data_IF_628400080120
#
_entry.id   IF_628400080120
#
_cell.length_a   1.000
_cell.length_b   1.000
_cell.length_c   1.000
_cell.angle_alpha   90.00
_cell.angle_beta   90.00
_cell.angle_gamma   90.00
#
_symmetry.space_group_name_H-M   'P 1'
#
loop_
_entity.id
_entity.type
_entity.pdbx_description
1 polymer ?
#
# COMPACT_ATOMS: atom_id res chain seq x y z
N UNK A 1 -23.43 -1.19 5.30
CA UNK A 1 -22.07 -0.92 5.59
C UNK A 1 -22.43 0.68 4.91
N UNK A 2 -21.23 2.05 4.97
CA UNK A 2 -21.97 3.14 4.40
C UNK A 2 -20.86 2.42 3.12
N UNK A 3 -21.99 2.95 1.65
CA UNK A 3 -21.06 2.54 0.15
C UNK A 3 -20.52 3.79 -0.09
N UNK A 4 -19.14 3.94 -0.01
CA UNK A 4 -18.06 5.18 0.11
C UNK A 4 -16.84 4.33 -0.97
N UNK A 5 -16.27 5.14 -1.61
CA UNK A 5 -15.14 4.98 -2.38
C UNK A 5 -14.36 6.41 -1.61
N UNK A 6 -13.04 6.75 -1.33
CA UNK A 6 -12.37 7.89 -0.82
C UNK A 6 -10.80 7.07 -0.44
N UNK A 7 -9.86 8.43 -0.64
CA UNK A 7 -8.92 8.48 -0.41
C UNK A 7 -8.13 8.97 0.98
N UNK A 8 -7.22 7.97 0.98
CA UNK A 8 -6.32 8.51 1.99
C UNK A 8 -5.13 9.01 1.54
N UNK A 9 -4.72 10.04 2.07
CA UNK A 9 -3.71 11.18 1.07
C UNK A 9 -2.70 11.62 1.85
N UNK A 10 -1.14 11.48 1.63
CA UNK A 10 -0.33 12.15 2.09
C UNK A 10 0.60 13.11 1.18
N UNK A 11 0.58 14.72 1.34
CA UNK A 11 1.48 15.27 0.51
C UNK A 11 2.47 16.00 1.04
N UNK A 12 3.44 15.80 0.08
CA UNK A 12 5.09 15.96 -0.16
C UNK A 12 5.08 17.42 -0.63
N UNK A 13 6.47 17.27 -0.35
CA UNK A 13 7.70 18.58 -1.11
C UNK A 13 9.05 17.95 -1.24
N UNK A 14 9.73 18.40 -2.75
CA UNK A 14 10.13 17.73 -3.64
C UNK A 14 10.66 17.77 -4.84
N UNK A 15 11.74 18.44 -5.27
CA UNK A 15 12.10 18.78 -6.67
C UNK A 15 11.92 17.74 -7.85
N UNK A 16 11.90 16.13 -7.37
CA UNK A 16 11.78 14.99 -8.99
C UNK A 16 11.98 13.66 -7.70
N UNK A 17 10.90 13.35 -8.69
CA UNK A 17 11.62 11.34 -8.91
C UNK A 17 12.58 11.00 -9.18
N UNK A 18 13.63 11.37 -8.98
CA UNK A 18 14.70 10.36 -9.14
C UNK A 18 14.89 8.97 -9.89
N UNK A 19 15.39 8.38 -10.52
CA UNK A 19 15.01 6.89 -11.25
C UNK A 19 16.04 5.83 -10.12
N UNK A 20 14.91 5.27 -10.36
CA UNK A 20 15.14 4.01 -9.29
C UNK A 20 16.24 3.33 -9.09
N UNK A 21 16.86 3.80 -7.84
CA UNK A 21 18.43 3.35 -6.91
C UNK A 21 18.75 1.91 -7.16
N UNK A 22 19.13 1.84 -8.19
CA UNK A 22 19.95 -0.03 -8.44
C UNK A 22 20.16 -0.82 -7.12
N UNK A 23 20.43 -1.81 -6.95
CA UNK A 23 21.11 -2.62 -6.53
C UNK A 23 21.70 -2.65 -5.02
N UNK A 24 21.30 -3.56 -4.14
CA UNK A 24 21.91 -3.87 -3.02
C UNK A 24 23.13 -4.85 -3.49
N UNK A 25 24.30 -3.98 -3.67
CA UNK A 25 25.36 -4.63 -3.76
C UNK A 25 26.37 -5.08 -2.73
N UNK A 26 26.36 -6.51 -2.28
CA UNK A 26 26.62 -7.19 -1.17
C UNK A 26 28.24 -7.43 -1.17
N UNK A 27 29.04 -6.78 -0.48
CA UNK A 27 30.14 -7.07 -0.52
C UNK A 27 30.49 -8.83 -0.34
N UNK A 28 31.69 -9.57 -0.71
CA UNK A 28 31.90 -10.36 0.06
C UNK A 28 33.28 -10.14 0.83
N UNK A 29 32.93 -10.78 1.89
CA UNK A 29 34.06 -10.32 3.42
C UNK A 29 34.19 -11.97 4.37
N UNK A 30 34.87 -12.69 4.04
CA UNK A 30 35.68 -13.62 4.63
C UNK A 30 35.09 -14.08 6.00
N UNK A 31 34.80 -15.37 6.10
CA UNK A 31 34.56 -15.95 7.28
C UNK A 31 35.37 -16.96 8.06
N UNK A 32 35.77 -16.08 9.05
CA UNK A 32 36.40 -17.09 10.69
C UNK A 32 35.33 -17.77 11.25
N UNK A 33 35.15 -18.99 11.29
CA UNK A 33 34.58 -19.64 12.46
C UNK A 33 34.59 -19.98 13.64
N UNK A 34 33.88 -19.18 14.53
CA UNK A 34 33.73 -18.85 15.94
C UNK A 34 32.50 -20.68 16.56
N UNK A 35 33.01 -21.35 17.65
CA UNK A 35 32.18 -22.16 17.84
C UNK A 35 30.59 -22.00 17.88
N UNK A 36 29.85 -22.77 17.59
CA UNK A 36 28.10 -21.98 17.16
C UNK A 36 27.74 -22.32 19.50
N UNK A 37 26.99 -21.58 19.92
CA UNK A 37 26.32 -21.43 21.05
C UNK A 37 24.91 -22.03 20.36
N UNK A 38 24.43 -22.70 21.49
CA UNK A 38 23.13 -23.32 20.83
C UNK A 38 22.05 -23.36 20.10
N UNK A 39 22.14 -23.28 18.91
CA UNK A 39 21.05 -22.57 17.59
C UNK A 39 19.99 -21.97 18.53
N UNK A 40 19.37 -20.51 18.41
CA UNK A 40 18.27 -20.03 18.69
C UNK A 40 17.92 -20.30 17.20
N UNK A 41 16.19 -20.76 17.71
CA UNK A 41 15.49 -20.80 16.41
C UNK A 41 15.97 -19.70 15.46
N UNK A 42 16.24 -19.83 13.94
CA UNK A 42 16.72 -19.02 12.99
C UNK A 42 15.28 -17.98 12.61
N UNK A 43 15.70 -16.81 12.54
CA UNK A 43 14.23 -16.47 12.34
C UNK A 43 13.36 -16.34 11.07
N UNK A 44 12.70 -16.79 10.94
CA UNK A 44 11.43 -16.80 9.94
C UNK A 44 12.10 -15.96 8.87
N UNK A 45 12.71 -15.76 7.64
CA UNK A 45 13.08 -14.73 6.91
C UNK A 45 11.48 -13.74 6.50
N UNK A 46 10.73 -14.82 6.33
CA UNK A 46 9.56 -14.31 6.11
C UNK A 46 8.72 -13.06 6.96
N UNK A 47 8.89 -13.09 8.29
CA UNK A 47 8.83 -12.08 9.22
C UNK A 47 10.52 -10.88 9.25
N UNK A 48 11.40 -10.51 8.53
CA UNK A 48 12.36 -10.07 7.92
C UNK A 48 11.71 -9.06 6.87
N UNK A 49 10.84 -9.18 6.19
CA UNK A 49 10.04 -8.79 4.91
C UNK A 49 8.61 -8.25 5.39
N UNK A 50 7.63 -7.45 5.62
CA UNK A 50 7.09 -7.18 5.89
C UNK A 50 6.14 -6.43 5.03
N UNK A 51 4.86 -6.38 4.80
CA UNK A 51 4.21 -5.86 4.06
C UNK A 51 3.92 -4.31 4.71
N UNK A 52 3.20 -2.95 4.14
CA UNK A 52 2.76 -2.48 5.23
C UNK A 52 1.42 -2.72 5.90
N UNK A 53 0.56 -3.29 5.04
CA UNK A 53 -0.58 -3.66 5.09
C UNK A 53 -0.50 -4.81 6.75
N UNK A 54 0.62 -5.79 6.92
CA UNK A 54 0.87 -6.49 7.82
C UNK A 54 1.20 -5.48 8.65
N UNK A 55 2.47 -4.27 8.82
CA UNK A 55 2.52 -3.63 9.89
C UNK A 55 1.06 -3.27 10.72
N UNK A 56 0.14 -2.58 9.86
CA UNK A 56 -1.20 -1.92 10.24
C UNK A 56 -1.92 -3.04 10.64
N UNK A 57 -1.87 -4.20 10.73
CA UNK A 57 -2.38 -5.27 11.18
C UNK A 57 -2.18 -5.71 12.44
N UNK A 58 -0.40 -5.64 12.66
CA UNK A 58 0.05 -5.76 13.44
C UNK A 58 0.03 -4.70 15.16
N UNK A 59 0.02 -3.35 14.22
CA UNK A 59 -0.71 -2.01 15.14
C UNK A 59 -2.15 -2.72 15.54
N UNK A 60 -2.90 -3.23 14.99
CA UNK A 60 -4.54 -3.09 15.23
C UNK A 60 -4.81 -4.38 16.28
N UNK A 61 -4.22 -5.15 15.81
CA UNK A 61 -4.44 -6.41 16.77
C UNK A 61 -2.80 -7.35 16.36
N UNK A 62 -2.12 -7.99 17.40
CA UNK A 62 -1.20 -8.77 17.25
C UNK A 62 -1.42 -10.30 17.51
N UNK A 63 -2.50 -10.82 17.73
CA UNK A 63 -3.19 -11.64 17.30
C UNK A 63 -3.87 -12.20 16.16
N UNK A 64 -4.14 -11.37 15.78
CA UNK A 64 -4.52 -11.25 14.11
C UNK A 64 -3.68 -11.41 13.06
N UNK A 65 -2.51 -10.45 13.15
CA UNK A 65 -1.37 -10.96 12.51
C UNK A 65 -0.45 -12.21 12.83
N UNK A 66 -0.31 -12.66 14.01
CA UNK A 66 -0.05 -14.01 13.93
C UNK A 66 -0.50 -15.11 13.34
N UNK A 67 -2.17 -14.94 13.36
CA UNK A 67 -2.96 -16.63 12.52
C UNK A 67 -3.10 -16.15 10.85
N UNK A 68 -2.27 -14.45 10.88
CA UNK A 68 -2.00 -14.45 9.07
C UNK A 68 -0.69 -14.39 8.81
N UNK A 69 0.31 -14.25 9.38
CA UNK A 69 1.60 -14.11 9.17
C UNK A 69 2.78 -15.32 9.63
N UNK A 70 2.16 -15.65 10.51
CA UNK A 70 3.43 -16.20 11.42
C UNK A 70 2.68 -17.68 11.25
N UNK A 71 1.59 -17.63 11.39
CA UNK A 71 0.70 -19.26 11.00
C UNK A 71 -0.74 -18.96 10.50
N UNK A 72 -0.41 -19.03 8.98
CA UNK A 72 -1.10 -18.52 8.14
C UNK A 72 -3.06 -19.74 8.55
N UNK A 73 -4.09 -18.94 8.82
CA UNK A 73 -5.41 -20.25 8.66
C UNK A 73 -5.63 -19.86 7.63
N UNK A 74 -6.53 -20.42 6.64
CA UNK A 74 -7.56 -20.39 5.61
C UNK A 74 -8.50 -19.01 5.76
N UNK A 75 -7.97 -18.61 4.48
CA UNK A 75 -9.32 -17.39 4.91
C UNK A 75 -10.32 -17.46 4.22
N UNK A 76 -11.37 -16.93 4.61
CA UNK A 76 -13.15 -16.51 3.47
C UNK A 76 -12.82 -15.51 2.91
N UNK A 77 -12.99 -16.09 1.26
CA UNK A 77 -13.21 -14.22 0.60
C UNK A 77 -14.15 -13.84 1.63
N UNK A 78 -13.97 -12.23 1.69
CA UNK A 78 -15.15 -11.20 1.80
C UNK A 78 -14.93 -11.09 0.58
N UNK A 79 -16.60 -10.32 0.60
CA UNK A 79 -17.46 -9.66 -0.65
C UNK A 79 -16.79 -8.54 -0.69
N UNK A 80 -16.76 -7.56 0.34
CA UNK A 80 -16.25 -6.29 0.31
C UNK A 80 -14.58 -6.30 0.17
N UNK A 81 -13.90 -7.18 0.14
CA UNK A 81 -11.99 -7.32 -0.53
C UNK A 81 -12.06 -7.16 -1.63
N UNK A 82 -13.35 -8.16 -2.32
CA UNK A 82 -13.43 -8.28 -4.04
C UNK A 82 -13.76 -7.04 -4.27
N UNK A 83 -14.93 -6.21 -4.15
CA UNK A 83 -15.42 -5.04 -4.45
C UNK A 83 -14.17 -3.92 -4.43
N UNK A 84 -13.20 -3.79 -3.11
CA UNK A 84 -11.93 -3.16 -3.47
C UNK A 84 -11.15 -3.62 -4.16
N UNK A 85 -10.88 -4.79 -4.36
CA UNK A 85 -9.81 -5.11 -5.53
C UNK A 85 -10.51 -4.75 -6.58
N UNK A 86 -11.49 -5.29 -6.90
CA UNK A 86 -12.22 -4.43 -7.98
C UNK A 86 -12.35 -2.98 -8.70
N UNK A 87 -12.17 -2.22 -7.59
CA UNK A 87 -12.48 -1.05 -7.36
C UNK A 87 -11.08 -0.43 -7.92
N UNK A 88 -10.03 -0.79 -6.92
CA UNK A 88 -8.83 -0.73 -7.82
C UNK A 88 -8.01 -0.97 -8.47
N UNK A 89 -8.29 -1.98 -9.42
CA UNK A 89 -8.22 -3.07 -11.02
C UNK A 89 -8.48 -2.08 -12.14
N UNK A 90 -9.85 -1.53 -11.58
CA UNK A 90 -10.93 -0.37 -12.57
C UNK A 90 -10.03 0.80 -12.54
N UNK A 91 -9.81 1.64 -11.45
CA UNK A 91 -8.69 2.91 -11.34
C UNK A 91 -7.49 2.49 -12.24
N UNK A 92 -6.99 1.76 -11.62
CA UNK A 92 -5.45 1.34 -12.79
C UNK A 92 -5.86 1.32 -14.44
N UNK A 93 -6.68 0.49 -14.67
CA UNK A 93 -6.85 0.20 -16.21
C UNK A 93 -7.27 1.64 -16.56
N UNK A 94 -8.04 2.14 -16.18
CA UNK A 94 -8.59 3.56 -16.61
C UNK A 94 -7.53 4.58 -16.76
N UNK A 95 -6.49 4.70 -15.55
CA UNK A 95 -5.39 5.86 -15.34
C UNK A 95 -4.59 5.23 -16.82
N UNK A 96 -4.18 3.97 -16.83
CA UNK A 96 -3.06 3.89 -18.50
C UNK A 96 -4.12 4.19 -19.24
N UNK A 97 -4.96 4.51 -20.02
CA UNK A 97 -5.27 5.50 -20.74
C UNK A 97 -6.14 4.30 -22.05
N UNK A 98 -6.34 3.30 -21.86
CA UNK A 98 -6.56 2.29 -21.81
C UNK A 98 -8.22 2.38 -21.86
N UNK A 99 -9.29 3.16 -22.97
CA UNK A 99 -10.63 2.69 -22.32
C UNK A 99 -11.10 1.61 -21.82
N UNK A 100 -12.32 1.47 -20.98
CA UNK A 100 -13.37 1.15 -20.77
C UNK A 100 -13.12 -0.18 -20.60
N UNK A 101 -12.53 -0.79 -19.79
CA UNK A 101 -12.53 -2.61 -19.83
C UNK A 101 -14.01 -2.57 -19.56
N UNK A 102 -15.14 -2.47 -20.49
CA UNK A 102 -16.67 -3.03 -19.63
C UNK A 102 -16.54 -4.51 -19.76
N UNK A 103 -17.03 -4.84 -18.96
CA UNK A 103 -18.18 -6.00 -18.72
C UNK A 103 -16.66 -7.36 -17.95
N UNK A 104 -16.75 -7.68 -16.39
CA UNK A 104 -16.68 -9.26 -16.40
C UNK A 104 -18.26 -9.09 -15.35
N UNK A 105 -18.97 -10.08 -15.51
CA UNK A 105 -20.52 -10.11 -14.99
C UNK A 105 -20.28 -11.01 -13.96
N UNK A 106 -20.37 -10.87 -12.84
CA UNK A 106 -19.98 -11.69 -11.69
C UNK A 106 -21.70 -11.86 -11.18
N UNK A 107 -22.15 -12.97 -10.46
CA UNK A 107 -23.11 -13.29 -10.53
C UNK A 107 -24.03 -12.48 -9.02
N UNK A 108 -25.44 -12.10 -9.53
CA UNK A 108 -25.92 -11.92 -8.14
C UNK A 108 -26.05 -11.89 -6.89
N UNK A 109 -24.85 -10.91 -6.23
CA UNK A 109 -24.69 -10.65 -4.82
C UNK A 109 -26.25 -10.32 -3.95
N UNK A 110 -26.46 -10.26 -2.97
CA UNK A 110 -27.42 -9.26 -2.43
C UNK A 110 -27.24 -8.11 -2.20
N UNK A 111 -27.95 -7.22 -1.64
CA UNK A 111 -27.63 -5.50 -1.10
C UNK A 111 -26.32 -5.27 -0.58
N UNK A 112 -25.15 -5.66 -1.26
CA UNK A 112 -23.78 -5.22 -0.86
C UNK A 112 -23.84 -3.66 -1.50
N UNK A 113 -22.77 -2.83 -1.31
CA UNK A 113 -22.43 -1.86 -2.55
C UNK A 113 -22.32 -2.16 -3.90
N UNK A 114 -22.79 -1.77 -4.72
CA UNK A 114 -23.08 -2.31 -5.85
C UNK A 114 -21.16 -1.53 -6.32
N UNK A 115 -20.57 -2.55 -6.79
CA UNK A 115 -19.39 -1.83 -7.89
C UNK A 115 -19.82 -0.95 -8.53
N UNK A 116 -21.33 -0.26 -9.43
CA UNK A 116 -21.47 0.81 -9.97
C UNK A 116 -21.48 2.17 -9.07
N UNK A 117 -22.09 1.95 -7.61
CA UNK A 117 -22.03 2.66 -6.24
C UNK A 117 -20.60 3.49 -6.08
N UNK A 118 -19.61 2.56 -6.16
CA UNK A 118 -18.29 2.80 -5.51
C UNK A 118 -17.53 3.50 -7.29
N UNK A 119 -17.90 3.18 -8.17
CA UNK A 119 -17.64 3.72 -9.16
C UNK A 119 -17.55 4.43 -9.76
N UNK A 120 -19.42 5.09 -8.87
CA UNK A 120 -19.79 6.92 -9.34
C UNK A 120 -19.57 7.73 -7.66
N UNK A 121 -19.01 7.66 -6.85
CA UNK A 121 -18.39 7.83 -6.04
C UNK A 121 -16.97 8.73 -6.58
N UNK A 122 -15.86 7.33 -6.92
CA UNK A 122 -14.67 7.85 -7.48
C UNK A 122 -14.91 8.88 -8.15
N UNK A 123 -16.07 8.59 -9.25
CA UNK A 123 -16.22 9.36 -10.39
C UNK A 123 -16.98 11.41 -9.97
N UNK A 124 -16.79 11.37 -9.23
CA UNK A 124 -17.06 12.22 -8.76
C UNK A 124 -15.78 12.91 -7.39
N UNK A 125 -15.22 12.36 -7.34
CA UNK A 125 -13.89 12.45 -6.67
C UNK A 125 -12.86 13.64 -7.16
N UNK A 126 -12.05 14.30 -6.94
CA UNK A 126 -10.82 15.14 -7.60
C UNK A 126 -10.02 14.33 -8.46
N UNK A 127 -9.59 13.29 -8.30
CA UNK A 127 -9.22 12.27 -8.74
C UNK A 127 -9.77 11.79 -10.20
N UNK A 128 -11.13 11.92 -10.59
CA UNK A 128 -11.34 11.25 -11.65
C UNK A 128 -10.57 11.80 -13.12
N UNK A 129 -10.70 13.48 -12.48
CA UNK A 129 -10.21 13.92 -13.60
C UNK A 129 -8.70 14.48 -13.95
N UNK A 130 -7.85 13.96 -13.04
CA UNK A 130 -6.36 14.01 -12.69
C UNK A 130 -5.55 12.91 -12.97
N UNK A 131 -4.55 12.98 -14.09
CA UNK A 131 -4.33 11.80 -14.52
C UNK A 131 -2.81 11.95 -13.44
N UNK A 132 -2.82 10.73 -12.83
CA UNK A 132 -1.70 10.25 -11.87
C UNK A 132 -0.30 10.35 -12.81
N UNK A 133 0.67 10.89 -12.07
CA UNK A 133 1.99 10.36 -12.71
C UNK A 133 2.64 8.94 -12.80
N UNK A 134 2.32 8.46 -11.60
CA UNK A 134 2.44 7.07 -11.58
C UNK A 134 1.21 6.39 -10.75
N UNK A 135 1.13 4.92 -11.36
CA UNK A 135 0.01 4.15 -10.94
C UNK A 135 0.56 2.70 -9.89
N UNK A 136 -0.09 2.45 -9.38
CA UNK A 136 0.40 0.95 -8.22
C UNK A 136 2.26 0.62 -8.10
N UNK A 137 2.41 1.99 -7.43
CA UNK A 137 4.36 1.87 -7.75
C UNK A 137 4.75 1.45 -6.50
N UNK A 138 5.43 0.48 -6.78
CA UNK A 138 5.95 -0.49 -5.46
C UNK A 138 6.87 -0.09 -4.92
N UNK A 139 7.05 -0.28 -3.41
CA UNK A 139 8.95 0.06 -2.93
C UNK A 139 8.99 -1.20 -2.34
N UNK A 140 10.19 -0.80 -1.84
CA UNK A 140 10.98 -1.67 -0.63
C UNK A 140 11.64 -0.93 0.29
N UNK A 141 11.66 -0.49 1.33
CA UNK A 141 12.56 0.17 2.19
C UNK A 141 12.84 -0.85 3.54
N UNK A 142 15.05 -0.14 3.77
CA UNK A 142 14.56 -1.12 4.75
C UNK A 142 14.88 -0.10 6.06
N UNK A 143 14.40 -0.43 7.09
CA UNK A 143 14.09 -0.09 8.27
C UNK A 143 15.01 -0.04 9.39
N UNK A 144 15.50 -1.04 9.94
CA UNK A 144 16.83 -1.47 10.64
C UNK A 144 16.87 -2.96 10.19
N UNK A 145 18.48 -3.57 11.17
CA UNK A 145 18.37 -4.79 11.31
C UNK A 145 18.39 -5.95 10.62
N UNK A 146 18.27 -5.62 9.21
CA UNK A 146 18.11 -6.62 8.22
C UNK A 146 16.30 -6.73 8.12
N UNK A 147 15.63 -6.01 8.47
CA UNK A 147 14.17 -5.53 8.00
C UNK A 147 13.98 -4.59 7.08
N UNK A 148 12.83 -5.44 6.29
CA UNK A 148 12.21 -4.61 4.81
C UNK A 148 11.01 -4.81 5.24
N UNK A 149 10.50 -3.46 4.98
CA UNK A 149 8.98 -2.74 4.87
C UNK A 149 8.37 -2.48 2.97
N UNK A 150 7.82 -3.25 2.66
CA UNK A 150 7.27 -3.71 1.22
C UNK A 150 5.88 -3.11 1.10
N UNK A 151 5.73 -2.46 -0.29
CA UNK A 151 4.11 -2.06 0.00
C UNK A 151 3.86 -1.36 -1.55
N UNK A 152 2.97 -0.60 -1.79
CA UNK A 152 2.61 0.11 -3.07
C UNK A 152 1.40 0.81 -2.75
N UNK A 153 2.15 1.98 -3.17
CA UNK A 153 1.01 3.31 -3.71
C UNK A 153 -0.02 3.12 -4.83
N UNK A 154 -1.50 3.23 -4.57
CA UNK A 154 -2.26 3.32 -5.73
C UNK A 154 -1.69 4.03 -6.43
N UNK A 155 -1.54 5.33 -6.17
CA UNK A 155 -1.22 6.36 -6.89
C UNK A 155 -0.65 7.65 -6.41
N UNK A 156 0.42 8.62 -7.19
CA UNK A 156 1.22 9.38 -7.33
C UNK A 156 0.83 10.29 -8.23
N UNK A 157 0.23 11.79 -7.73
CA UNK A 157 -0.09 12.87 -8.50
C UNK A 157 1.05 13.77 -8.29
N UNK A 158 0.97 14.90 -8.68
CA UNK A 158 2.02 16.18 -9.38
C UNK A 158 0.76 17.31 -9.26
N UNK A 159 1.27 18.19 -8.83
CA UNK A 159 0.56 19.22 -8.70
C UNK A 159 1.54 20.59 -9.70
N UNK A 160 2.54 20.79 -8.90
CA UNK A 160 3.32 21.64 -9.41
C UNK A 160 4.36 20.90 -9.47
N UNK A 161 5.94 21.55 -9.82
CA UNK A 161 7.37 20.60 -9.98
C UNK A 161 7.84 20.45 -8.51
N UNK A 162 6.90 21.19 -7.53
CA UNK A 162 7.68 20.41 -6.23
C UNK A 162 6.35 19.84 -5.21
N UNK A 163 4.94 20.21 -5.47
CA UNK A 163 4.36 19.50 -4.66
C UNK A 163 3.55 18.02 -5.58
N UNK A 164 3.56 17.27 -3.98
CA UNK A 164 3.23 15.66 -5.29
C UNK A 164 2.22 15.14 -3.91
N UNK A 165 1.51 14.22 -4.18
CA UNK A 165 0.46 13.55 -3.54
C UNK A 165 0.63 11.80 -3.85
N UNK A 166 0.60 11.22 -2.47
CA UNK A 166 0.85 9.77 -2.05
C UNK A 166 -0.44 9.39 -1.95
N UNK A 167 -1.50 8.86 -2.82
CA UNK A 167 -2.88 8.47 -2.54
C UNK A 167 -3.16 6.99 -2.55
N UNK A 168 -4.15 6.53 -1.53
CA UNK A 168 -4.43 5.06 -1.48
C UNK A 168 -5.99 5.04 -1.47
N UNK A 169 -6.58 4.60 -2.18
CA UNK A 169 -7.97 4.53 -2.77
C UNK A 169 -8.51 3.46 -1.84
N UNK A 170 -9.64 3.51 -0.93
CA UNK A 170 -10.06 2.97 0.50
C UNK A 170 -11.68 3.23 -0.50
N UNK A 171 -12.28 1.45 0.01
CA UNK A 171 -13.68 1.41 0.31
C UNK A 171 -14.28 0.88 1.39
N UNK A 172 -15.52 1.79 1.69
CA UNK A 172 -16.80 1.43 3.19
C UNK A 172 -16.28 2.76 3.84
N UNK A 173 -16.78 2.44 5.12
CA UNK A 173 -16.21 3.12 5.84
C UNK A 173 -15.62 4.26 6.38
N UNK A 174 -15.29 5.27 5.68
CA UNK A 174 -14.43 6.82 6.18
C UNK A 174 -13.39 6.55 7.95
N UNK A 175 -12.29 6.66 8.08
CA UNK A 175 -11.88 6.46 9.23
C UNK A 175 -12.25 7.57 10.33
N UNK A 176 -12.54 7.60 11.50
CA UNK A 176 -12.56 8.58 12.07
C UNK A 176 -11.12 9.45 12.07
N UNK A 177 -11.45 11.15 12.11
CA UNK A 177 -10.24 11.87 11.74
C UNK A 177 -9.41 11.17 12.86
N UNK A 178 -8.35 11.38 13.12
CA UNK A 178 -7.35 10.84 13.91
C UNK A 178 -6.82 9.70 14.22
N UNK A 179 -7.58 8.69 13.55
CA UNK A 179 -7.31 6.84 13.05
C UNK A 179 -5.93 7.09 13.44
N UNK A 180 -4.70 6.66 14.30
CA UNK A 180 -3.60 6.38 14.23
C UNK A 180 -3.03 5.03 13.34
N UNK A 181 -4.15 4.39 12.79
CA UNK A 181 -4.03 3.34 11.74
C UNK A 181 -3.57 3.66 10.25
N UNK A 182 -4.55 4.69 9.94
CA UNK A 182 -4.59 5.12 8.67
C UNK A 182 -3.50 6.06 8.80
N UNK A 183 -2.98 7.14 9.85
CA UNK A 183 -2.20 7.75 10.12
C UNK A 183 -0.53 7.15 10.02
N UNK A 184 -0.77 5.90 10.73
CA UNK A 184 0.94 4.84 10.92
C UNK A 184 1.17 4.41 9.16
N UNK A 185 -0.02 4.02 8.19
CA UNK A 185 0.05 3.72 6.92
C UNK A 185 0.51 4.86 6.06
N UNK A 186 -0.03 6.14 6.01
CA UNK A 186 0.84 7.19 5.36
C UNK A 186 2.07 7.47 5.68
N UNK A 187 2.46 7.17 7.27
CA UNK A 187 3.87 7.73 7.74
C UNK A 187 4.75 6.46 6.83
N UNK A 188 4.40 5.63 6.35
CA UNK A 188 5.41 4.69 6.12
C UNK A 188 5.47 4.53 4.77
N UNK A 189 4.43 5.12 3.89
CA UNK A 189 4.32 5.80 2.63
C UNK A 189 5.37 7.02 2.21
N UNK A 190 5.12 8.18 3.59
CA UNK A 190 6.05 8.98 3.49
C UNK A 190 7.14 8.67 3.89
N UNK A 191 7.91 7.66 4.47
CA UNK A 191 9.44 7.48 4.86
C UNK A 191 9.94 6.84 3.45
N UNK A 192 8.64 6.11 2.84
CA UNK A 192 9.60 5.26 1.69
C UNK A 192 9.85 6.58 0.33
N UNK A 193 8.80 7.38 0.30
CA UNK A 193 9.32 8.70 -0.34
C UNK A 193 10.36 9.92 -0.23
N UNK A 194 10.66 9.45 1.41
CA UNK A 194 11.81 10.03 1.64
C UNK A 194 13.17 9.15 1.30
N UNK A 195 12.89 8.16 1.48
CA UNK A 195 14.19 7.12 1.56
C UNK A 195 14.70 6.85 -0.01
N UNK A 196 13.30 7.03 -0.89
CA UNK A 196 13.66 6.73 -2.24
C UNK A 196 13.78 7.71 -3.23
N UNK A 197 12.95 8.73 -2.84
CA UNK A 197 12.71 9.92 -3.45
C UNK A 197 13.60 11.41 -3.37
N UNK A 198 13.74 11.42 -1.99
CA UNK A 198 14.26 12.32 -1.01
C UNK A 198 13.20 13.34 -0.91
N UNK A 199 11.81 12.86 -1.17
CA UNK A 199 10.59 13.70 -0.99
C UNK A 199 10.30 14.00 0.91
N UNK A 200 10.12 15.02 1.36
CA UNK A 200 9.48 15.03 2.63
C UNK A 200 8.09 15.61 2.98
N UNK A 201 7.13 14.81 3.64
CA UNK A 201 5.85 15.25 4.25
C UNK A 201 5.86 16.70 4.25
N UNK A 202 4.87 17.34 3.81
CA UNK A 202 4.30 18.39 4.02
C UNK A 202 3.85 18.36 5.98
N UNK A 203 4.42 19.74 6.46
CA UNK A 203 3.95 20.04 7.80
C UNK A 203 2.68 19.98 7.93
#
# INVERSE_FOLDING_TARGET
MPDNAFADVIALNGDHIGPQGAGLELSEGQLELIPAAPAEPEPDDRLRSLSVSNIVQLARCPKQFYWTVVRPLPRRPSPAARLGQELHRWIEIRSIGQGTLDEIEDPPVPEEPTFAGLKATFESSPYATLAPRFTEQRFVIAIDEGYLVRGRIDAVYVHDDSSWELVDFKTGREPNPGDGLTALQLSIYAMAAQQLWGMSPEE
#
